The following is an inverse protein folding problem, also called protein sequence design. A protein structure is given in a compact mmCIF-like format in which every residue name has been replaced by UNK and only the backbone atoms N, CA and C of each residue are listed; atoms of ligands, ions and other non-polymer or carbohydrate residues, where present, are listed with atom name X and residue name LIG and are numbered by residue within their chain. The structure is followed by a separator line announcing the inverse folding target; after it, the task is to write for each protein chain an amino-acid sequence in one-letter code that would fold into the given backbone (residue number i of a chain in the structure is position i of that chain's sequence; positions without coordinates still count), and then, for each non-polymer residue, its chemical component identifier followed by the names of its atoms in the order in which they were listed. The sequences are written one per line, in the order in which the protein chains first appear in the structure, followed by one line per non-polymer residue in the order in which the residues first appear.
data_IF_906349885152
#
_entry.id   IF_906349885152
#
_cell.length_a   1.000
_cell.length_b   1.000
_cell.length_c   1.000
_cell.angle_alpha   90.00
_cell.angle_beta   90.00
_cell.angle_gamma   90.00
#
_symmetry.space_group_name_H-M   'P 1'
#
loop_
_entity.id
_entity.type
_entity.pdbx_description
1 polymer ?
#
# COMPACT_ATOMS: atom_id res chain seq x y z
N UNK A 1 5.10 -11.92 -18.84
CA UNK A 1 5.57 -11.12 -18.12
C UNK A 1 4.83 -11.45 -16.81
N UNK A 2 5.48 -11.07 -15.76
CA UNK A 2 5.26 -10.88 -14.42
C UNK A 2 4.84 -9.57 -14.47
N UNK A 3 3.54 -9.35 -13.88
CA UNK A 3 3.52 -7.74 -12.82
C UNK A 3 4.77 -7.12 -12.61
N UNK A 4 4.71 -5.64 -12.71
CA UNK A 4 5.64 -4.76 -11.69
C UNK A 4 5.65 -5.09 -10.18
N UNK A 5 4.11 -5.61 -9.65
CA UNK A 5 4.21 -6.18 -8.19
C UNK A 5 4.85 -7.48 -7.74
N UNK A 6 4.24 -8.67 -8.94
CA UNK A 6 5.57 -9.75 -8.41
C UNK A 6 6.80 -9.57 -8.36
N UNK A 7 7.05 -8.75 -9.34
CA UNK A 7 8.43 -8.56 -9.55
C UNK A 7 9.34 -7.71 -8.30
N UNK A 8 8.12 -7.18 -7.50
CA UNK A 8 8.63 -6.72 -5.62
C UNK A 8 8.66 -7.29 -5.08
N UNK A 9 7.45 -8.67 -5.03
CA UNK A 9 7.16 -9.66 -4.17
C UNK A 9 8.87 -10.66 -4.28
N UNK A 10 8.89 -10.79 -5.53
CA UNK A 10 10.50 -11.72 -5.86
C UNK A 10 11.54 -10.89 -5.41
N UNK A 11 11.76 -9.69 -4.92
CA UNK A 11 12.92 -9.23 -4.63
C UNK A 11 13.56 -8.59 -6.08
N UNK A 12 13.11 -8.31 -7.17
CA UNK A 12 13.57 -7.65 -8.24
C UNK A 12 13.76 -6.47 -8.79
N UNK A 13 13.00 -6.14 -8.00
CA UNK A 13 12.92 -4.57 -8.37
C UNK A 13 12.79 -3.79 -6.17
N UNK A 14 13.14 -2.96 -6.16
CA UNK A 14 13.51 -2.75 -4.63
C UNK A 14 12.34 -2.06 -4.50
N UNK A 15 11.86 -2.49 -3.49
CA UNK A 15 10.77 -0.87 -2.95
C UNK A 15 10.74 -0.71 -1.09
N UNK A 16 10.03 0.50 -1.05
CA UNK A 16 9.97 0.61 -0.05
C UNK A 16 8.80 0.33 1.34
N UNK A 17 9.55 -0.89 1.71
CA UNK A 17 8.60 -1.93 2.52
C UNK A 17 8.00 -1.35 4.07
N UNK A 18 6.91 -1.35 4.15
CA UNK A 18 6.31 -1.56 5.65
C UNK A 18 5.52 -2.70 6.44
N UNK A 19 5.26 -3.93 5.91
CA UNK A 19 4.85 -4.70 6.57
C UNK A 19 4.98 -5.83 5.34
N UNK A 20 5.46 -7.26 5.96
CA UNK A 20 5.25 -8.08 5.15
C UNK A 20 5.01 -9.37 5.94
N UNK A 21 4.14 -10.31 5.59
CA UNK A 21 3.66 -11.61 5.94
C UNK A 21 4.38 -12.83 5.00
N UNK A 22 3.58 -13.97 5.21
CA UNK A 22 3.81 -14.81 4.04
C UNK A 22 2.95 -14.49 3.01
N UNK A 23 1.55 -14.10 2.70
CA UNK A 23 0.69 -14.30 1.86
C UNK A 23 0.78 -12.71 1.77
N UNK A 24 1.20 -11.75 2.33
CA UNK A 24 1.07 -10.51 1.76
C UNK A 24 1.82 -9.58 2.56
N UNK A 25 1.85 -8.07 0.85
CA UNK A 25 3.31 -7.14 1.49
C UNK A 25 2.65 -5.93 1.55
N UNK A 26 2.87 -5.18 1.95
CA UNK A 26 2.85 -3.33 2.17
C UNK A 26 4.24 -2.77 2.04
N UNK A 27 3.82 -1.83 0.77
CA UNK A 27 4.86 -0.70 0.88
C UNK A 27 4.55 0.44 0.13
N UNK A 28 5.46 1.89 0.65
CA UNK A 28 4.77 2.70 -0.05
C UNK A 28 4.82 3.09 -1.57
N UNK A 29 3.79 3.74 -2.11
CA UNK A 29 3.61 4.15 -3.39
C UNK A 29 4.49 5.24 -3.88
N UNK A 30 5.64 5.19 -4.86
CA UNK A 30 6.37 5.59 -5.61
C UNK A 30 6.08 7.30 -5.86
N UNK A 31 4.64 6.76 -6.27
CA UNK A 31 4.09 8.19 -7.06
C UNK A 31 2.58 8.47 -5.74
N UNK A 32 2.77 8.61 -5.11
CA UNK A 32 2.02 8.83 -3.90
C UNK A 32 1.41 9.77 -4.24
N UNK A 33 -0.14 9.95 -3.93
CA UNK A 33 -1.52 10.85 -4.26
C UNK A 33 -1.12 11.49 -2.65
N UNK A 34 -0.71 11.58 -1.68
CA UNK A 34 -0.56 11.96 -0.57
C UNK A 34 0.76 11.15 0.38
N UNK A 35 1.48 11.91 0.88
CA UNK A 35 2.57 11.57 2.10
C UNK A 35 1.66 10.56 2.58
N UNK A 36 2.30 9.20 2.59
CA UNK A 36 2.53 7.95 3.57
C UNK A 36 1.11 7.28 2.22
N UNK A 37 1.06 7.24 1.25
CA UNK A 37 0.21 6.75 0.70
C UNK A 37 0.99 4.74 0.44
N UNK A 38 0.59 4.23 0.76
CA UNK A 38 0.64 3.05 1.28
C UNK A 38 -0.26 1.96 0.25
N UNK A 39 0.30 0.96 -0.84
CA UNK A 39 -0.16 -0.08 -0.74
C UNK A 39 -0.33 -1.45 -0.67
N UNK A 40 -1.25 -1.84 -0.38
CA UNK A 40 -1.42 -3.44 0.12
C UNK A 40 -1.81 -4.76 -0.85
N UNK A 41 -0.85 -5.40 -1.05
CA UNK A 41 -0.88 -6.50 -1.91
C UNK A 41 -0.66 -7.92 -1.61
N UNK A 42 -1.66 -9.06 -2.15
CA UNK A 42 -1.36 -10.45 -1.94
C UNK A 42 -0.33 -10.52 -2.94
N UNK A 43 0.79 -11.59 -2.56
CA UNK A 43 1.65 -12.14 -3.04
C UNK A 43 1.27 -12.97 -4.34
N UNK A 44 0.05 -13.94 -4.09
CA UNK A 44 -0.38 -14.20 -5.36
C UNK A 44 -0.46 -13.21 -6.56
N UNK A 45 -0.23 -13.62 -7.55
CA UNK A 45 -0.63 -12.53 -8.90
C UNK A 45 -2.19 -12.39 -9.50
N UNK A 46 -2.67 -12.11 -8.57
CA UNK A 46 -4.36 -11.94 -9.17
C UNK A 46 -4.38 -10.52 -9.26
N UNK A 47 -5.14 -10.80 -10.45
CA UNK A 47 -5.65 -9.34 -11.07
C UNK A 47 -6.59 -8.28 -10.54
N UNK A 48 -7.84 -9.02 -10.20
CA UNK A 48 -8.78 -8.69 -9.77
C UNK A 48 -9.30 -9.44 -8.79
N UNK A 49 -9.52 -8.14 -8.00
CA UNK A 49 -9.30 -8.10 -6.44
C UNK A 49 -10.43 -8.84 -5.51
N UNK A 50 -11.34 -9.70 -6.66
CA UNK A 50 -12.90 -9.87 -6.68
C UNK A 50 -12.47 -11.45 -7.01
N UNK A 51 -11.37 -11.59 -7.63
CA UNK A 51 -11.46 -12.82 -7.99
C UNK A 51 -10.66 -13.81 -6.37
N UNK A 52 -9.58 -13.12 -5.46
CA UNK A 52 -9.50 -13.58 -4.42
C UNK A 52 -10.15 -14.66 -3.82
N UNK A 53 -9.87 -16.11 -3.04
CA UNK A 53 -11.38 -16.38 -2.47
C UNK A 53 -11.45 -15.57 -1.45
N UNK A 54 -12.78 -15.65 -0.61
CA UNK A 54 -13.61 -15.58 0.32
C UNK A 54 -12.38 -15.30 1.44
N UNK A 55 -11.89 -16.36 1.69
CA UNK A 55 -10.84 -16.03 3.30
C UNK A 55 -9.62 -15.49 2.94
N UNK A 56 -9.32 -15.56 1.77
CA UNK A 56 -7.72 -14.44 1.47
C UNK A 56 -8.63 -13.14 1.63
N UNK A 57 -9.43 -12.83 0.72
CA UNK A 57 -9.95 -11.14 0.61
C UNK A 57 -9.41 -10.80 1.93
N UNK A 58 -10.38 -11.42 3.16
CA UNK A 58 -10.67 -11.23 4.39
C UNK A 58 -9.52 -11.32 5.16
N UNK A 59 -8.83 -12.22 5.37
CA UNK A 59 -7.12 -11.91 5.57
C UNK A 59 -6.46 -10.90 4.92
N UNK A 60 -6.35 -10.57 3.72
CA UNK A 60 -5.49 -9.16 3.30
C UNK A 60 -6.49 -7.82 3.52
N UNK A 61 -8.09 -7.59 3.73
CA UNK A 61 -8.33 -6.84 4.42
C UNK A 61 -7.78 -6.99 5.70
N UNK A 62 -7.83 -7.33 7.01
CA UNK A 62 -7.02 -7.63 7.81
C UNK A 62 -5.76 -6.75 8.46
N UNK A 63 -5.30 -7.66 7.57
CA UNK A 63 -3.54 -7.10 6.98
C UNK A 63 -3.38 -5.63 6.62
N UNK A 64 -4.23 -5.05 5.66
CA UNK A 64 -4.49 -3.82 5.56
C UNK A 64 -4.93 -2.70 6.47
N UNK A 65 -6.17 -2.92 7.39
CA UNK A 65 -6.39 -2.42 8.64
C UNK A 65 -4.73 -2.59 9.49
N UNK A 66 -4.58 -3.18 9.71
CA UNK A 66 -3.17 -3.17 10.62
C UNK A 66 -2.31 -1.97 10.13
N UNK A 67 -2.13 -2.31 9.09
CA UNK A 67 -1.41 -1.35 8.03
C UNK A 67 -1.64 0.01 8.16
N UNK A 68 -3.04 -0.04 8.12
CA UNK A 68 -3.40 1.26 7.59
C UNK A 68 -3.28 2.12 9.54
N UNK A 69 -3.44 1.34 10.55
CA UNK A 69 -3.33 1.52 12.05
C UNK A 69 -1.62 2.60 11.91
N UNK A 70 -0.68 1.83 12.02
CA UNK A 70 0.19 2.11 11.44
C UNK A 70 0.54 3.63 10.96
N UNK A 71 0.17 3.71 9.06
CA UNK A 71 -0.03 4.96 8.93
C UNK A 71 -0.23 5.81 9.40
N UNK A 72 -1.65 5.42 10.00
CA UNK A 72 -1.84 6.83 10.69
C UNK A 72 -1.41 6.79 11.80
N UNK A 73 -0.91 6.66 12.48
CA UNK A 73 0.02 6.45 13.45
C UNK A 73 1.37 7.76 13.10
N UNK A 74 1.87 6.88 11.85
CA UNK A 74 2.69 7.51 11.47
C UNK A 74 2.63 9.04 10.73
N UNK A 75 1.63 9.53 10.52
CA UNK A 75 1.49 10.50 9.40
C UNK A 75 0.38 10.87 10.05
N UNK A 76 0.39 12.39 10.20
CA UNK A 76 -0.74 13.01 10.78
C UNK A 76 -1.83 13.12 10.12
N UNK A 77 -3.12 12.62 9.73
CA UNK A 77 -3.85 13.08 8.96
C UNK A 77 -5.34 12.75 10.15
N UNK A 78 -6.63 13.24 9.11
CA UNK A 78 -7.91 12.92 9.67
C UNK A 78 -8.58 11.19 9.77
N UNK A 79 -7.72 10.87 8.77
CA UNK A 79 -8.68 9.64 8.42
C UNK A 79 -7.47 8.65 7.57
N UNK A 80 -7.25 7.14 7.39
CA UNK A 80 -6.70 6.87 6.37
C UNK A 80 -7.77 6.77 4.99
N UNK A 81 -8.04 6.92 4.18
CA UNK A 81 -8.83 6.25 2.78
C UNK A 81 -8.41 4.99 2.35
N UNK A 82 -9.30 4.36 1.63
CA UNK A 82 -9.03 3.01 1.18
C UNK A 82 -9.83 3.53 -0.52
N UNK A 83 -9.03 2.76 -1.67
CA UNK A 83 -9.39 2.88 -2.73
C UNK A 83 -8.65 1.44 -3.25
N UNK A 84 -9.41 0.63 -3.90
CA UNK A 84 -9.24 -0.02 -5.24
C UNK A 84 -9.60 0.34 -6.73
N UNK A 85 -8.57 0.06 -7.66
CA UNK A 85 -9.04 0.94 -8.81
C UNK A 85 -8.75 -0.35 -10.01
N UNK A 86 -7.54 -0.83 -9.99
CA UNK A 86 -6.88 -1.67 -10.71
C UNK A 86 -6.96 -1.72 -12.45
N UNK A 87 -6.95 -0.38 -13.03
CA UNK A 87 -6.78 -0.44 -14.22
C UNK A 87 -5.91 0.05 -14.79
N UNK A 88 -4.62 -0.06 -13.98
CA UNK A 88 -3.29 0.26 -14.79
C UNK A 88 -1.91 -0.60 -14.41
N UNK A 89 -2.19 -1.48 -12.94
CA UNK A 89 -1.15 -2.52 -13.10
C UNK A 89 -2.10 -3.81 -12.96
N UNK A 90 -1.47 -4.76 -13.56
CA UNK A 90 -2.42 -6.10 -13.77
C UNK A 90 -2.30 -7.32 -12.18
N UNK A 91 -2.24 -6.33 -10.81
CA UNK A 91 -1.65 -7.16 -9.47
C UNK A 91 -3.06 -6.48 -8.40
N UNK A 92 -3.90 -7.11 -8.12
CA UNK A 92 -4.86 -6.30 -7.16
C UNK A 92 -4.02 -6.04 -5.87
N UNK A 93 -4.31 -4.59 -5.74
CA UNK A 93 -3.59 -3.89 -4.83
C UNK A 93 -4.74 -2.63 -4.24
N UNK A 94 -4.56 -2.56 -2.47
CA UNK A 94 -5.42 -1.73 -2.22
C UNK A 94 -4.90 -0.49 -1.51
N UNK A 95 -5.19 0.40 -1.68
CA UNK A 95 -4.21 1.85 -1.79
C UNK A 95 -5.19 2.58 -0.70
N UNK A 96 -4.13 2.89 0.75
CA UNK A 96 -4.47 3.07 1.60
C UNK A 96 -3.61 4.75 1.69
N UNK A 97 -4.27 5.78 1.54
CA UNK A 97 -3.83 7.27 1.15
C UNK A 97 -4.09 8.16 3.10
N UNK A 98 -3.41 8.62 3.31
CA UNK A 98 -3.74 9.64 4.55
C UNK A 98 -4.56 10.74 3.94
N UNK A 99 -5.88 10.95 4.84
CA UNK A 99 -6.63 12.48 3.89
C UNK A 99 -6.72 12.92 4.70
N UNK A 100 -6.66 14.27 4.38
CA UNK A 100 -6.93 15.54 5.30
C UNK A 100 -7.97 16.55 4.43
N UNK A 101 -8.21 15.95 2.93
CA UNK A 101 -9.30 16.44 2.51
C UNK A 101 -9.43 15.54 1.32
N UNK A 102 -10.71 15.70 0.23
CA UNK A 102 -11.41 14.95 -0.69
C UNK A 102 -9.99 14.96 -1.86
N UNK A 103 -9.36 16.06 -2.02
CA UNK A 103 -8.46 16.08 -2.89
C UNK A 103 -7.17 14.89 -2.79
N UNK A 104 -6.83 14.36 -1.33
CA UNK A 104 -5.78 13.63 -1.39
C UNK A 104 -6.07 12.05 -2.06
N UNK A 105 -7.24 11.78 -2.17
CA UNK A 105 -7.62 10.52 -2.82
C UNK A 105 -8.39 10.99 -4.57
N UNK A 106 -7.34 11.69 -5.18
CA UNK A 106 -7.91 11.92 -6.60
C UNK A 106 -6.90 11.51 -7.64
N UNK A 107 -6.45 10.65 -7.91
CA UNK A 107 -6.09 9.79 -9.08
C UNK A 107 -6.47 10.60 -9.97
N UNK A 108 -6.68 11.78 -10.61
CA UNK A 108 -6.69 12.67 -11.89
C UNK A 108 -5.52 13.35 -11.73
N UNK A 109 -5.26 13.99 -10.58
CA UNK A 109 -4.56 15.05 -10.33
C UNK A 109 -2.95 14.36 -10.59
N UNK A 110 -1.61 15.01 -10.59
CA UNK A 110 -0.10 14.26 -10.87
C UNK A 110 0.17 13.97 -9.66
N UNK A 111 0.57 12.65 -9.47
CA UNK A 111 1.54 12.15 -8.02
C UNK A 111 2.06 13.23 -7.64
N UNK A 112 2.44 13.10 -6.37
CA UNK A 112 3.70 13.85 -5.77
C UNK A 112 4.88 12.96 -5.73
N UNK A 113 6.22 13.42 -5.39
CA UNK A 113 7.55 12.93 -5.64
C UNK A 113 7.93 13.18 -4.34
N UNK A 114 8.79 12.64 -3.43
CA UNK A 114 9.77 12.72 -2.34
C UNK A 114 11.05 11.91 -2.64
N UNK A 115 12.14 12.54 -1.78
CA UNK A 115 13.51 12.13 -2.32
C UNK A 115 13.70 10.84 -1.59
N UNK A 116 14.78 10.06 -2.43
CA UNK A 116 14.49 8.42 -1.68
C UNK A 116 14.96 8.22 -0.17
N UNK A 117 15.98 9.24 0.48
CA UNK A 117 16.12 9.63 1.42
C UNK A 117 14.62 9.58 2.76
N UNK A 118 13.86 10.46 1.93
CA UNK A 118 12.94 10.63 2.85
C UNK A 118 11.66 9.69 2.46
N UNK A 119 12.03 9.04 1.47
CA UNK A 119 10.84 7.76 1.39
C UNK A 119 11.14 6.89 2.67
N UNK A 120 12.69 6.84 2.39
CA UNK A 120 13.67 5.74 3.51
C UNK A 120 12.63 5.65 5.10
N UNK A 121 13.11 7.16 4.81
CA UNK A 121 12.61 7.48 6.77
C UNK A 121 11.49 7.13 7.02
N UNK A 122 10.55 7.44 6.15
CA UNK A 122 9.03 7.59 5.99
C UNK A 122 8.65 6.08 6.36
N UNK A 123 8.81 5.18 5.20
CA UNK A 123 8.59 3.69 5.50
C UNK A 123 9.11 3.06 7.10
N UNK A 124 10.22 3.52 7.60
CA UNK A 124 10.75 3.21 8.84
C UNK A 124 9.63 3.34 9.85
N UNK A 125 9.03 4.37 9.50
CA UNK A 125 8.37 5.18 10.86
C UNK A 125 6.59 4.35 10.92
N UNK A 126 6.23 4.19 9.51
CA UNK A 126 5.29 3.20 9.63
C UNK A 126 5.43 1.95 9.87
N UNK A 127 6.36 1.47 9.75
CA UNK A 127 6.72 0.07 9.77
C UNK A 127 6.95 -0.18 11.36
N UNK A 128 7.32 0.71 12.15
CA UNK A 128 7.85 0.83 13.60
C UNK A 128 6.32 0.58 14.01
N UNK A 129 4.96 1.52 13.51
CA UNK A 129 3.79 1.89 14.08
C UNK A 129 2.91 0.32 13.53
N UNK A 130 3.39 -0.44 13.47
CA UNK A 130 2.63 -2.03 12.65
C UNK A 130 2.49 -2.82 13.32
N UNK A 131 1.68 -3.23 13.84
CA UNK A 131 1.40 -4.53 14.86
C UNK A 131 0.74 -5.52 14.20
N UNK A 132 1.62 -6.62 13.82
CA UNK A 132 0.62 -7.57 13.33
C UNK A 132 -0.22 -8.63 13.60
N UNK A 133 0.43 -8.75 15.24
CA UNK A 133 0.01 -9.51 16.14
C UNK A 133 -1.48 -9.61 16.51
#
# INVERSE_FOLDING_TARGET
MAAIFTRIVRGEIPAYKVAETEEFLAFLDVRPQAKGHTLVIPKEEIDYLFDLEPETLSRLMQFAQRVAQGVRQAVPCLRVGVAVIGLEVPHAHVHLIPLQTMQDINFSKSPLSFPPAEMEVLAAAIAERISLD
#
